data_IF_597538458575
#
_entry.id   IF_597538458575
#
_cell.length_a   1.000
_cell.length_b   1.000
_cell.length_c   1.000
_cell.angle_alpha   90.00
_cell.angle_beta   90.00
_cell.angle_gamma   90.00
#
_symmetry.space_group_name_H-M   'P 1'
#
loop_
_entity.id
_entity.type
_entity.pdbx_description
1 polymer ?
#
# COMPACT_ATOMS: atom_id res chain seq x y z
N UNK A 1 0.55 -11.62 30.48
CA UNK A 1 -0.62 -12.60 30.28
C UNK A 1 -0.07 -14.21 29.72
N UNK A 2 -0.30 -15.16 30.13
CA UNK A 2 0.03 -16.55 29.56
C UNK A 2 -0.40 -16.98 28.65
N UNK A 3 0.06 -17.44 27.46
CA UNK A 3 -0.44 -17.91 26.00
C UNK A 3 -0.76 -19.54 26.29
N UNK A 4 -2.08 -20.35 26.55
CA UNK A 4 -1.96 -21.43 26.79
C UNK A 4 -0.91 -22.45 26.34
N UNK A 5 -0.67 -23.53 27.44
CA UNK A 5 0.83 -24.15 26.73
C UNK A 5 0.23 -25.25 25.84
N UNK A 6 -0.89 -25.94 25.81
CA UNK A 6 -1.49 -26.72 24.45
C UNK A 6 -1.13 -26.11 23.10
N UNK A 7 -1.71 -24.79 22.74
CA UNK A 7 -1.39 -23.70 21.66
C UNK A 7 0.05 -23.25 21.73
N UNK A 8 0.75 -23.03 22.26
CA UNK A 8 2.54 -22.98 22.64
C UNK A 8 3.10 -24.36 21.45
N UNK A 9 2.87 -25.10 22.27
CA UNK A 9 2.86 -26.38 21.89
C UNK A 9 2.75 -27.11 19.79
N UNK A 10 1.38 -26.61 19.98
CA UNK A 10 0.96 -26.83 18.77
C UNK A 10 1.47 -25.92 17.80
N UNK A 11 1.76 -24.25 18.06
CA UNK A 11 2.73 -23.92 17.09
C UNK A 11 3.47 -24.31 16.79
N UNK A 12 4.52 -24.67 18.35
CA UNK A 12 6.09 -25.37 18.30
C UNK A 12 6.31 -26.28 17.38
N UNK A 13 5.23 -27.45 17.11
CA UNK A 13 5.01 -28.67 16.57
C UNK A 13 4.72 -28.15 14.92
N UNK A 14 4.03 -27.13 14.85
CA UNK A 14 4.01 -26.14 13.48
C UNK A 14 5.22 -25.82 12.66
N UNK A 15 6.14 -25.28 13.46
CA UNK A 15 7.10 -24.66 13.13
C UNK A 15 8.37 -25.68 12.76
N UNK A 16 8.59 -26.97 13.75
CA UNK A 16 9.70 -27.62 13.73
C UNK A 16 9.36 -28.98 12.97
N UNK A 17 10.46 -29.23 12.54
CA UNK A 17 10.85 -30.59 12.07
C UNK A 17 10.52 -30.46 9.86
N UNK A 18 10.18 -29.27 8.95
CA UNK A 18 9.64 -29.10 8.05
C UNK A 18 10.91 -28.79 6.91
N UNK A 19 10.47 -29.71 5.89
CA UNK A 19 10.95 -29.55 4.85
C UNK A 19 10.73 -29.55 3.54
N UNK A 20 11.70 -28.66 3.07
CA UNK A 20 10.82 -28.07 1.52
C UNK A 20 11.77 -28.75 0.63
N UNK A 21 11.30 -28.62 -1.10
CA UNK A 21 11.74 -29.13 -2.16
C UNK A 21 10.97 -27.95 -3.10
N UNK A 22 11.60 -28.04 -4.43
CA UNK A 22 11.56 -27.55 -5.64
C UNK A 22 10.52 -28.60 -6.24
N UNK A 23 9.79 -27.99 -7.04
CA UNK A 23 8.75 -28.92 -8.31
C UNK A 23 8.77 -28.24 -9.49
N UNK A 24 10.03 -28.99 -10.52
CA UNK A 24 10.04 -27.69 -11.62
C UNK A 24 9.36 -28.79 -12.54
N UNK A 25 8.46 -28.71 -13.54
CA UNK A 25 8.31 -29.26 -15.04
C UNK A 25 7.73 -31.08 -14.39
N UNK A 26 7.36 -31.23 -13.26
CA UNK A 26 7.41 -32.60 -13.01
C UNK A 26 8.65 -32.77 -12.41
N UNK A 27 9.67 -32.39 -12.35
CA UNK A 27 11.13 -32.88 -11.71
C UNK A 27 11.06 -32.38 -10.21
N UNK A 28 11.76 -33.39 -9.16
CA UNK A 28 11.52 -33.23 -7.66
C UNK A 28 12.73 -32.78 -7.20
N UNK A 29 13.30 -31.72 -6.79
CA UNK A 29 14.50 -31.99 -6.02
C UNK A 29 14.60 -32.35 -4.69
N UNK A 30 15.71 -33.07 -3.86
CA UNK A 30 15.98 -33.27 -2.90
C UNK A 30 15.16 -32.32 -1.48
N UNK A 31 15.24 -33.08 -0.29
CA UNK A 31 14.33 -32.55 0.67
C UNK A 31 15.34 -31.91 1.10
N UNK A 32 14.79 -30.61 1.23
CA UNK A 32 15.85 -29.46 2.32
C UNK A 32 15.09 -29.20 3.89
N UNK A 33 15.84 -28.84 4.75
CA UNK A 33 15.13 -28.92 6.07
C UNK A 33 15.40 -27.39 6.33
N UNK A 34 14.01 -26.52 6.45
CA UNK A 34 13.44 -25.45 6.80
C UNK A 34 14.09 -24.72 8.75
N UNK A 35 15.02 -24.71 8.84
CA UNK A 35 15.17 -24.55 10.06
C UNK A 35 14.48 -22.86 10.49
N UNK A 36 14.16 -21.74 9.40
CA UNK A 36 13.91 -20.52 10.04
C UNK A 36 12.86 -20.39 9.38
N UNK A 37 11.61 -19.04 9.83
CA UNK A 37 11.01 -18.57 9.15
C UNK A 37 9.20 -19.13 9.46
N UNK A 38 8.27 -18.77 8.49
CA UNK A 38 6.47 -19.04 8.44
C UNK A 38 6.57 -19.94 7.20
N UNK A 39 5.79 -20.63 6.93
CA UNK A 39 5.73 -21.40 5.78
C UNK A 39 4.49 -20.41 4.83
N UNK A 40 4.90 -19.70 3.66
CA UNK A 40 4.47 -18.92 2.87
C UNK A 40 2.80 -19.50 2.28
N UNK A 41 1.59 -18.65 1.95
CA UNK A 41 0.79 -19.35 1.73
C UNK A 41 -0.29 -19.68 3.28
N UNK A 42 0.54 -19.99 4.34
CA UNK A 42 -0.53 -19.97 5.40
C UNK A 42 -1.06 -18.82 5.97
N UNK A 43 -2.48 -19.60 7.02
CA UNK A 43 -3.38 -18.60 7.41
C UNK A 43 -2.27 -17.86 8.81
N UNK A 44 -1.39 -18.88 9.42
CA UNK A 44 -1.35 -18.68 10.65
C UNK A 44 0.31 -18.11 10.97
N UNK A 45 0.97 -18.22 9.36
CA UNK A 45 2.31 -17.39 8.89
C UNK A 45 2.42 -15.60 9.59
N UNK A 46 1.48 -15.02 8.59
CA UNK A 46 1.31 -13.91 8.81
C UNK A 46 1.10 -12.95 10.58
N UNK A 47 0.13 -14.08 11.48
CA UNK A 47 0.18 -13.73 12.27
C UNK A 47 1.13 -13.50 13.25
N UNK A 48 2.00 -15.06 13.71
CA UNK A 48 3.61 -15.00 13.88
C UNK A 48 4.40 -14.12 14.12
N UNK A 49 4.46 -14.07 12.55
CA UNK A 49 5.17 -12.97 12.14
C UNK A 49 5.26 -11.60 12.75
N UNK A 50 4.00 -11.15 12.83
CA UNK A 50 3.53 -9.87 13.15
C UNK A 50 3.91 -9.88 14.61
N UNK A 51 3.36 -10.99 15.60
CA UNK A 51 3.99 -11.15 16.62
C UNK A 51 5.28 -11.15 16.93
N UNK A 52 6.38 -12.07 15.94
CA UNK A 52 7.45 -12.13 16.49
C UNK A 52 8.25 -10.36 15.82
N UNK A 53 7.46 -9.54 15.36
CA UNK A 53 8.32 -8.01 15.29
C UNK A 53 7.50 -6.94 16.43
N UNK A 54 7.17 -8.08 17.19
CA UNK A 54 6.21 -6.68 18.02
C UNK A 54 6.99 -5.92 19.40
N UNK A 55 8.19 -6.35 19.41
CA UNK A 55 8.75 -5.57 20.27
C UNK A 55 9.89 -4.89 19.62
N UNK A 56 9.92 -4.92 18.01
CA UNK A 56 10.33 -4.05 17.10
C UNK A 56 9.84 -2.62 17.88
N UNK A 57 10.76 -1.43 18.03
CA UNK A 57 10.23 -0.23 18.19
C UNK A 57 11.70 0.65 18.21
N UNK A 58 11.40 2.17 18.70
CA UNK A 58 12.20 2.84 18.91
C UNK A 58 12.94 3.51 20.36
N UNK A 59 13.46 3.97 20.19
CA UNK A 59 14.39 4.58 21.49
C UNK A 59 13.67 5.78 22.01
N UNK A 60 14.02 6.79 20.96
CA UNK A 60 13.64 8.00 21.16
C UNK A 60 12.14 8.39 21.49
N UNK A 61 11.07 7.82 21.07
CA UNK A 61 9.24 7.89 20.39
C UNK A 61 8.97 8.20 19.36
N UNK A 62 10.47 7.93 18.36
CA UNK A 62 10.15 8.70 16.79
C UNK A 62 8.93 7.77 16.25
N UNK A 63 8.49 8.04 15.63
CA UNK A 63 7.60 6.87 14.89
C UNK A 63 7.90 5.68 13.92
N UNK A 64 7.48 4.90 14.26
CA UNK A 64 8.21 3.36 13.61
C UNK A 64 6.61 2.99 12.66
N UNK A 65 6.59 3.07 11.76
CA UNK A 65 5.21 2.25 10.90
C UNK A 65 5.97 0.98 10.27
N UNK A 66 4.96 -0.43 10.92
CA UNK A 66 5.45 -1.21 10.08
C UNK A 66 4.48 -1.84 9.61
N UNK A 67 5.07 -2.41 8.01
CA UNK A 67 3.73 -3.29 7.46
C UNK A 67 4.68 -4.63 6.94
N UNK A 68 4.47 -5.97 7.54
CA UNK A 68 4.88 -6.88 6.91
C UNK A 68 6.62 -6.68 7.42
N UNK A 69 7.09 -6.68 6.91
CA UNK A 69 8.62 -6.60 6.47
C UNK A 69 9.03 -5.04 5.84
N UNK A 70 8.40 -4.11 5.71
CA UNK A 70 8.24 -3.05 5.20
C UNK A 70 7.88 -1.93 6.67
N UNK A 71 9.25 -1.37 7.03
CA UNK A 71 9.56 -0.82 8.08
C UNK A 71 9.88 0.94 8.30
N UNK A 72 9.15 1.55 8.48
CA UNK A 72 9.30 3.00 8.35
C UNK A 72 9.80 3.85 9.57
N UNK A 73 10.97 4.35 9.55
CA UNK A 73 11.15 5.35 10.93
C UNK A 73 10.89 6.74 10.44
N UNK A 74 10.18 7.53 11.21
CA UNK A 74 9.78 8.66 10.89
C UNK A 74 10.52 9.27 12.10
N UNK A 75 11.06 10.89 12.13
CA UNK A 75 11.14 11.74 13.08
C UNK A 75 11.44 12.97 12.80
N UNK A 76 11.64 14.32 13.52
CA UNK A 76 11.79 15.78 13.17
C UNK A 76 13.68 15.59 12.76
N UNK A 77 13.57 16.22 11.93
CA UNK A 77 14.92 16.22 11.62
C UNK A 77 15.64 17.62 11.51
N UNK A 78 15.54 18.96 12.32
CA UNK A 78 15.64 19.92 11.82
C UNK A 78 16.99 20.83 12.24
N UNK A 79 17.43 20.16 13.55
CA UNK A 79 18.80 20.29 14.15
C UNK A 79 19.82 19.25 14.11
N UNK A 80 20.95 19.39 14.97
CA UNK A 80 21.71 18.04 15.03
C UNK A 80 21.31 17.03 15.94
N UNK A 81 20.84 17.54 16.93
CA UNK A 81 20.43 16.15 18.05
C UNK A 81 19.22 15.99 17.54
N UNK A 82 18.51 16.45 16.73
CA UNK A 82 17.29 15.33 16.04
C UNK A 82 17.84 14.52 14.94
N UNK A 83 19.13 14.95 14.38
CA UNK A 83 19.43 13.63 13.40
C UNK A 83 20.42 13.03 14.45
N UNK A 84 20.44 13.08 15.43
CA UNK A 84 22.07 12.05 16.78
C UNK A 84 20.31 11.12 16.80
N UNK A 85 19.36 11.49 17.51
CA UNK A 85 17.97 11.11 17.82
C UNK A 85 17.39 10.05 16.91
N UNK A 86 17.62 10.43 15.68
CA UNK A 86 17.38 9.41 14.39
C UNK A 86 18.07 8.32 14.32
N UNK A 87 19.28 8.92 14.07
CA UNK A 87 20.55 7.63 13.83
C UNK A 87 20.40 6.79 14.91
N UNK A 88 20.41 6.93 16.60
CA UNK A 88 20.50 6.20 17.53
C UNK A 88 19.47 4.78 17.23
N UNK A 89 18.17 5.45 16.96
CA UNK A 89 17.09 4.86 16.51
C UNK A 89 17.41 3.93 15.57
N UNK A 90 17.81 4.21 14.13
CA UNK A 90 18.94 3.31 13.09
C UNK A 90 19.57 2.09 14.04
N UNK A 91 20.90 2.59 14.47
CA UNK A 91 21.72 1.93 15.21
C UNK A 91 20.74 1.09 16.39
N UNK A 92 19.99 1.47 17.34
CA UNK A 92 18.84 0.29 17.69
C UNK A 92 18.41 -0.63 16.93
N UNK A 93 17.51 -0.39 15.85
CA UNK A 93 16.68 -0.95 14.91
C UNK A 93 17.70 -2.37 14.42
N UNK A 94 19.02 -1.44 13.82
CA UNK A 94 20.48 -2.89 13.63
C UNK A 94 20.30 -3.49 14.74
N UNK A 95 20.47 -3.01 15.99
CA UNK A 95 21.03 -4.10 16.93
C UNK A 95 19.85 -5.24 17.41
N UNK A 96 18.61 -4.79 17.40
CA UNK A 96 17.46 -5.92 17.20
C UNK A 96 17.69 -6.67 15.87
N UNK A 97 17.75 -6.18 14.47
CA UNK A 97 17.94 -6.99 13.41
C UNK A 97 18.67 -8.03 13.73
N UNK A 98 19.72 -7.98 14.35
CA UNK A 98 20.93 -9.06 14.48
C UNK A 98 20.73 -9.71 15.00
N UNK A 99 20.48 -9.11 16.75
CA UNK A 99 19.42 -10.00 18.05
C UNK A 99 18.13 -11.19 16.69
N UNK A 100 17.65 -10.81 16.32
CA UNK A 100 16.72 -11.27 16.34
C UNK A 100 16.90 -12.36 14.36
N UNK A 101 18.07 -12.28 14.05
CA UNK A 101 18.87 -12.88 13.18
C UNK A 101 17.90 -12.25 11.77
N UNK A 102 17.29 -10.92 11.80
CA UNK A 102 16.66 -10.60 10.62
C UNK A 102 16.98 -9.36 9.79
N UNK A 103 18.34 -9.68 9.37
CA UNK A 103 18.64 -8.70 8.29
C UNK A 103 18.10 -7.99 7.82
N UNK A 104 17.90 -6.26 7.61
CA UNK A 104 17.79 -5.43 6.49
C UNK A 104 18.63 -5.25 5.49
N UNK A 105 17.84 -5.22 4.14
CA UNK A 105 18.44 -5.34 3.19
C UNK A 105 18.40 -3.70 2.56
N UNK A 106 19.85 -3.12 3.28
CA UNK A 106 20.33 -2.08 3.56
C UNK A 106 20.51 -1.55 1.95
N UNK A 107 20.59 -2.02 1.08
CA UNK A 107 21.16 -1.46 -0.65
C UNK A 107 19.04 -1.23 -1.10
N UNK A 108 18.30 -1.54 -0.78
CA UNK A 108 16.88 -1.18 -0.74
C UNK A 108 16.61 -0.27 0.19
N UNK A 109 17.45 0.47 1.16
CA UNK A 109 16.79 1.09 2.22
C UNK A 109 16.87 2.29 1.74
N UNK A 110 16.16 3.78 1.81
CA UNK A 110 16.55 5.05 1.62
C UNK A 110 16.51 5.80 2.88
N UNK A 111 16.54 7.28 2.61
CA UNK A 111 15.90 8.20 3.28
C UNK A 111 15.14 9.15 2.70
N UNK A 112 13.88 10.07 2.76
CA UNK A 112 13.16 10.97 1.99
C UNK A 112 13.42 11.70 3.13
N UNK A 113 13.50 12.93 2.69
CA UNK A 113 13.89 14.44 3.40
C UNK A 113 12.45 14.86 3.10
N UNK A 114 11.47 15.10 4.11
CA UNK A 114 9.87 16.25 3.80
C UNK A 114 10.33 17.62 4.93
N UNK A 115 9.76 18.87 4.42
CA UNK A 115 9.56 19.76 5.15
C UNK A 115 10.81 20.63 4.73
N UNK A 116 10.12 22.11 5.22
CA UNK A 116 10.98 23.38 4.59
C UNK A 116 12.10 23.23 5.45
N UNK A 117 11.94 22.37 6.50
CA UNK A 117 13.33 23.11 7.82
C UNK A 117 14.46 21.88 7.71
N UNK A 118 14.16 21.06 6.62
CA UNK A 118 14.85 19.88 6.64
C UNK A 118 16.45 20.07 6.19
N UNK A 119 17.03 19.33 6.81
CA UNK A 119 18.92 19.73 6.19
C UNK A 119 19.46 18.89 5.57
N UNK A 120 18.83 18.14 5.27
CA UNK A 120 19.02 16.93 4.70
C UNK A 120 19.90 16.07 4.88
N UNK A 121 20.71 15.61 6.74
CA UNK A 121 21.03 15.28 7.25
C UNK A 121 21.47 13.88 6.46
N UNK A 122 22.57 13.34 6.77
CA UNK A 122 22.75 12.08 6.25
C UNK A 122 23.08 10.58 7.49
N UNK A 123 22.45 9.61 7.02
CA UNK A 123 21.92 8.60 7.98
C UNK A 123 23.15 7.06 7.15
N UNK A 124 22.77 6.53 8.18
CA UNK A 124 23.69 4.86 8.12
C UNK A 124 22.88 3.86 8.95
N UNK A 125 22.83 2.80 8.19
CA UNK A 125 21.96 2.29 8.32
C UNK A 125 23.08 0.73 8.70
N UNK A 126 23.40 0.37 9.68
CA UNK A 126 24.50 -0.34 10.32
C UNK A 126 25.98 0.24 9.23
N UNK A 127 26.34 -0.30 8.40
CA UNK A 127 27.83 0.42 7.63
C UNK A 127 27.07 0.72 6.45
N UNK A 128 26.25 0.68 6.32
CA UNK A 128 26.06 1.41 4.47
C UNK A 128 25.20 2.99 4.93
N UNK A 129 25.49 3.49 4.31
CA UNK A 129 25.31 5.01 3.98
C UNK A 129 23.87 5.20 3.33
N UNK A 130 22.49 5.71 3.96
CA UNK A 130 21.54 5.95 3.17
C UNK A 130 21.63 6.75 1.85
N UNK A 131 21.08 5.98 1.00
CA UNK A 131 20.93 7.09 -0.12
C UNK A 131 19.41 7.99 -0.03
N UNK A 132 19.91 9.68 -0.28
CA UNK A 132 18.85 10.41 -0.23
C UNK A 132 17.83 9.68 -1.70
N UNK A 133 16.29 10.44 -1.35
CA UNK A 133 15.54 10.01 -2.28
C UNK A 133 14.41 11.13 -2.96
N UNK A 134 14.04 11.39 -3.86
CA UNK A 134 12.84 12.38 -4.00
C UNK A 134 11.54 11.84 -3.76
N UNK A 135 11.78 10.10 -4.52
CA UNK A 135 10.26 9.75 -4.51
C UNK A 135 10.72 7.97 -4.12
N UNK A 136 9.34 7.67 -3.23
CA UNK A 136 9.68 6.17 -2.92
C UNK A 136 8.40 5.54 -2.95
N UNK A 137 8.07 4.71 -3.10
CA UNK A 137 6.71 3.28 -3.79
C UNK A 137 6.66 2.96 -2.10
N UNK A 138 5.43 3.45 -1.64
CA UNK A 138 5.07 2.52 -0.23
C UNK A 138 3.77 2.13 -0.45
N UNK A 139 3.81 0.92 0.04
CA UNK A 139 2.21 -0.12 -0.17
C UNK A 139 1.83 0.26 -1.32
N UNK A 140 2.29 0.26 -2.51
CA UNK A 140 1.82 0.37 -3.88
C UNK A 140 1.48 1.97 -4.33
N UNK A 141 1.46 3.17 -3.57
CA UNK A 141 1.34 4.56 -3.37
C UNK A 141 2.94 5.19 -3.79
N UNK A 142 2.98 5.75 -4.57
CA UNK A 142 4.26 6.71 -4.82
C UNK A 142 4.14 8.06 -4.24
N UNK A 143 5.08 8.40 -3.33
CA UNK A 143 5.24 9.82 -2.20
C UNK A 143 6.18 10.54 -2.98
N UNK A 144 6.11 11.31 -3.22
CA UNK A 144 7.71 12.63 -3.81
C UNK A 144 7.32 13.33 -2.07
N UNK A 145 8.50 13.71 -2.27
CA UNK A 145 9.32 14.44 -1.29
C UNK A 145 8.91 16.23 -0.86
N UNK A 146 8.16 16.46 -1.86
CA UNK A 146 7.25 17.57 -2.00
C UNK A 146 5.62 17.54 -1.64
N UNK A 147 5.00 15.89 -1.20
CA UNK A 147 3.83 15.69 -0.85
C UNK A 147 2.61 16.16 -1.75
N UNK A 148 3.15 16.10 -3.11
CA UNK A 148 1.90 16.71 -3.50
C UNK A 148 1.14 15.75 -4.23
N UNK A 149 1.52 14.52 -4.60
CA UNK A 149 0.94 12.97 -5.14
C UNK A 149 0.62 13.53 -6.67
N UNK A 150 0.99 14.38 -7.55
CA UNK A 150 0.92 14.48 -8.83
C UNK A 150 1.57 13.38 -9.63
N UNK A 151 2.81 13.21 -8.81
CA UNK A 151 2.96 11.47 -10.00
C UNK A 151 2.64 10.57 -9.63
N UNK A 152 1.82 10.43 -8.63
CA UNK A 152 0.75 9.17 -8.11
C UNK A 152 -0.27 9.59 -9.62
N UNK A 153 -0.89 10.23 -9.13
CA UNK A 153 -2.04 10.75 -10.14
C UNK A 153 -1.45 10.18 -11.52
N UNK A 154 -0.53 10.63 -12.48
CA UNK A 154 0.16 10.48 -13.16
C UNK A 154 0.58 8.72 -13.62
N UNK A 155 0.80 8.00 -12.61
CA UNK A 155 1.16 6.62 -12.54
C UNK A 155 -0.68 5.66 -12.59
N UNK A 156 -1.23 6.82 -11.63
CA UNK A 156 -2.32 5.99 -11.87
C UNK A 156 -3.63 5.87 -12.70
N UNK A 157 -3.21 7.38 -13.36
CA UNK A 157 -3.59 7.90 -15.01
C UNK A 157 -3.46 6.63 -16.28
N UNK A 158 -1.95 6.25 -16.27
CA UNK A 158 -1.08 5.65 -17.02
C UNK A 158 -1.76 4.22 -16.96
N UNK A 159 -2.03 3.71 -15.56
CA UNK A 159 -2.34 2.15 -15.76
C UNK A 159 -3.56 2.08 -16.08
N UNK A 160 -4.39 2.71 -15.51
CA UNK A 160 -5.67 2.73 -15.83
C UNK A 160 -6.11 3.27 -17.64
N UNK A 161 -5.41 4.01 -18.06
CA UNK A 161 -5.91 3.99 -19.44
C UNK A 161 -4.70 3.24 -20.44
N UNK A 162 -3.97 2.53 -19.74
CA UNK A 162 -3.84 1.16 -20.50
C UNK A 162 -4.46 0.01 -20.87
N UNK A 163 -4.98 -0.29 -19.29
CA UNK A 163 -5.83 -1.48 -19.21
C UNK A 163 -7.26 -0.58 -20.12
N UNK A 164 -7.77 0.30 -19.93
CA UNK A 164 -8.65 0.90 -20.92
C UNK A 164 -9.05 0.51 -22.30
N UNK A 165 -7.16 1.04 -22.64
CA UNK A 165 -7.31 0.59 -24.14
C UNK A 165 -7.45 -0.71 -24.40
N UNK A 166 -6.67 -1.68 -23.57
CA UNK A 166 -6.96 -3.22 -23.94
C UNK A 166 -8.67 -3.48 -24.01
N UNK A 167 -9.58 -2.96 -22.84
CA UNK A 167 -10.78 -3.08 -23.06
C UNK A 167 -11.37 -2.73 -24.53
N UNK A 168 -10.78 -1.24 -25.00
CA UNK A 168 -11.10 -0.79 -26.09
C UNK A 168 -10.90 -1.88 -27.66
N UNK A 169 -9.85 -2.25 -27.52
CA UNK A 169 -9.56 -3.42 -28.25
C UNK A 169 -9.80 -4.61 -28.51
N UNK A 170 -9.75 -5.18 -27.26
CA UNK A 170 -9.94 -6.91 -26.76
C UNK A 170 -11.39 -6.78 -27.11
N UNK A 171 -12.68 -6.01 -26.44
CA UNK A 171 -13.79 -6.05 -26.29
C UNK A 171 -14.77 -5.19 -27.45
N UNK A 172 -15.16 -6.34 -28.61
CA UNK A 172 -15.62 -5.70 -29.39
C UNK A 172 -17.16 -5.14 -28.99
N UNK A 173 -18.11 -5.87 -27.90
CA UNK A 173 -19.85 -5.32 -27.40
C UNK A 173 -18.81 -3.75 -26.72
N UNK A 174 -20.13 -2.59 -27.04
CA UNK A 174 -19.97 -1.77 -26.72
C UNK A 174 -21.38 -0.88 -25.63
N UNK A 175 -21.87 -2.56 -25.01
CA UNK A 175 -23.07 -2.22 -24.75
C UNK A 175 -22.55 -1.95 -23.24
N UNK A 176 -23.51 -1.45 -22.29
CA UNK A 176 -23.45 -0.81 -20.90
C UNK A 176 -23.28 -1.55 -20.00
N UNK A 177 -24.09 -2.82 -20.30
CA UNK A 177 -24.23 -3.88 -19.18
C UNK A 177 -22.55 -5.10 -19.39
N UNK A 178 -21.83 -4.71 -20.59
CA UNK A 178 -20.43 -5.02 -20.38
C UNK A 178 -19.31 -4.51 -20.25
N UNK A 179 -19.40 -3.19 -20.61
CA UNK A 179 -18.28 -2.10 -20.49
C UNK A 179 -18.27 -1.33 -18.98
N UNK A 180 -19.58 -1.32 -18.39
CA UNK A 180 -19.83 -0.69 -16.93
C UNK A 180 -18.95 -1.60 -15.83
N UNK A 181 -19.44 -2.57 -16.01
CA UNK A 181 -18.50 -3.83 -14.89
C UNK A 181 -17.04 -4.05 -15.21
N UNK A 182 -16.78 -4.10 -16.69
CA UNK A 182 -15.14 -4.26 -17.28
C UNK A 182 -14.35 -3.23 -16.27
N UNK A 183 -15.17 -1.56 -16.60
CA UNK A 183 -14.68 -0.67 -15.97
C UNK A 183 -14.32 -0.40 -14.50
N UNK A 184 -15.52 -0.61 -13.97
CA UNK A 184 -15.52 -0.55 -12.30
C UNK A 184 -14.94 -2.34 -11.48
N UNK A 185 -14.21 -3.21 -12.20
CA UNK A 185 -13.42 -4.03 -11.80
C UNK A 185 -12.17 -4.22 -12.54
N UNK A 186 -11.82 -3.60 -13.48
CA UNK A 186 -10.26 -3.58 -14.26
C UNK A 186 -9.51 -1.82 -14.16
N UNK A 187 -10.51 -1.32 -14.48
CA UNK A 187 -10.16 0.07 -14.60
C UNK A 187 -10.06 0.84 -13.38
N UNK A 188 -11.20 0.84 -13.00
CA UNK A 188 -11.22 2.25 -11.77
C UNK A 188 -10.19 1.47 -10.33
N UNK A 189 -10.13 0.32 -9.97
CA UNK A 189 -9.20 -0.01 -8.82
C UNK A 189 -8.00 1.01 -9.23
N UNK A 190 -7.32 1.07 -10.50
CA UNK A 190 -6.24 2.23 -10.01
C UNK A 190 -6.41 3.18 -10.05
N UNK A 191 -7.55 4.07 -10.37
CA UNK A 191 -7.62 5.35 -10.11
C UNK A 191 -8.04 5.47 -8.33
N UNK A 192 -8.34 4.40 -7.97
CA UNK A 192 -9.32 4.69 -6.46
C UNK A 192 -8.63 4.08 -5.49
N UNK A 193 -7.27 3.16 -5.67
CA UNK A 193 -6.36 2.00 -4.88
C UNK A 193 -6.01 3.41 -3.49
N UNK A 194 -5.92 3.26 -2.30
CA UNK A 194 -5.60 3.97 -1.24
C UNK A 194 -5.79 5.63 -1.48
N UNK A 195 -6.80 5.68 -1.99
CA UNK A 195 -6.87 7.67 -2.40
C UNK A 195 -7.07 8.13 -1.62
N UNK A 196 -7.74 7.54 0.12
CA UNK A 196 -7.69 8.44 0.94
C UNK A 196 -5.97 8.75 1.46
N UNK A 197 -5.17 8.37 1.40
CA UNK A 197 -3.50 8.93 1.40
C UNK A 197 -3.29 9.78 1.10
N UNK A 198 -3.36 9.26 -0.92
CA UNK A 198 -2.84 10.39 -1.73
C UNK A 198 -3.97 11.11 -2.53
N UNK A 199 -5.12 11.69 -1.99
CA UNK A 199 -5.78 12.23 -2.52
C UNK A 199 -5.12 13.58 -3.15
N UNK A 200 -5.86 13.81 -4.59
CA UNK A 200 -5.33 15.02 -5.32
C UNK A 200 -5.09 16.35 -4.78
N UNK A 201 -4.21 17.24 -4.58
CA UNK A 201 -4.16 18.43 -4.26
C UNK A 201 -4.85 19.18 -5.12
N UNK A 202 -4.23 19.25 -6.24
CA UNK A 202 -4.78 20.18 -7.02
C UNK A 202 -5.34 19.74 -8.75
N UNK A 203 -6.34 20.83 -8.67
CA UNK A 203 -7.68 20.56 -9.71
C UNK A 203 -7.07 20.27 -11.47
N UNK A 204 -6.11 20.44 -11.69
CA UNK A 204 -5.48 19.76 -12.36
C UNK A 204 -5.40 17.95 -12.69
N UNK A 205 -4.91 17.51 -11.62
CA UNK A 205 -4.74 16.25 -11.00
C UNK A 205 -5.93 15.44 -11.04
N UNK A 206 -6.89 16.02 -10.33
CA UNK A 206 -8.78 15.68 -10.34
C UNK A 206 -8.90 15.37 -11.23
N UNK A 207 -9.01 16.22 -12.49
CA UNK A 207 -9.62 16.30 -13.68
C UNK A 207 -8.75 15.62 -14.39
N UNK A 208 -7.79 14.97 -14.30
CA UNK A 208 -6.89 13.94 -15.09
C UNK A 208 -7.63 12.66 -14.73
N UNK A 209 -7.76 12.72 -13.75
CA UNK A 209 -8.38 10.91 -13.07
C UNK A 209 -9.52 11.11 -13.62
N UNK A 210 -10.24 12.36 -13.60
CA UNK A 210 -11.50 12.00 -14.32
C UNK A 210 -11.81 12.14 -15.92
N UNK A 211 -10.53 12.37 -16.35
CA UNK A 211 -10.60 12.13 -17.03
C UNK A 211 -10.71 10.37 -18.36
N UNK A 212 -9.53 10.05 -17.30
CA UNK A 212 -10.18 8.78 -17.99
C UNK A 212 -11.79 7.57 -17.87
N UNK A 213 -12.19 8.57 -16.74
CA UNK A 213 -13.51 8.07 -16.66
C UNK A 213 -14.64 8.56 -17.90
N UNK A 214 -14.36 9.93 -18.26
CA UNK A 214 -14.75 10.69 -19.15
C UNK A 214 -14.58 9.70 -20.23
N UNK A 215 -13.60 9.09 -20.78
CA UNK A 215 -13.23 8.63 -21.51
C UNK A 215 -13.93 7.04 -21.13
N UNK A 216 -14.03 6.28 -20.53
CA UNK A 216 -14.71 4.74 -20.57
C UNK A 216 -16.11 5.23 -20.92
N UNK A 217 -17.00 5.70 -20.05
CA UNK A 217 -18.15 6.30 -20.27
C UNK A 217 -18.31 6.87 -21.45
N UNK A 218 -17.68 7.48 -22.78
CA UNK A 218 -17.65 7.66 -23.85
C UNK A 218 -17.72 6.83 -25.15
N UNK A 219 -17.04 5.69 -24.30
CA UNK A 219 -16.79 3.87 -25.06
C UNK A 219 -18.41 3.44 -25.36
N UNK A 220 -19.33 3.82 -24.62
CA UNK A 220 -20.21 3.14 -24.58
C UNK A 220 -21.60 3.16 -25.44
N UNK A 221 -21.94 2.78 -26.31
CA UNK A 221 -22.79 3.10 -27.16
C UNK A 221 -24.28 3.91 -26.62
N UNK A 222 -24.16 4.81 -27.52
CA UNK A 222 -25.19 5.62 -26.82
C UNK A 222 -25.05 6.71 -25.97
N UNK A 223 -23.68 6.75 -25.61
CA UNK A 223 -23.36 7.60 -24.62
C UNK A 223 -22.02 8.51 -25.58
N UNK A 224 -21.75 8.58 -26.42
CA UNK A 224 -21.04 9.22 -27.00
C UNK A 224 -20.79 10.98 -27.47
N UNK A 225 -22.52 11.16 -27.45
CA UNK A 225 -22.36 13.05 -27.79
C UNK A 225 -22.73 13.28 -26.17
N UNK A 226 -23.67 12.65 -25.48
CA UNK A 226 -23.83 12.89 -24.21
C UNK A 226 -23.15 13.67 -23.74
N UNK A 227 -23.46 14.70 -22.85
CA UNK A 227 -22.68 15.32 -21.76
C UNK A 227 -22.45 14.71 -20.12
N UNK A 228 -20.78 14.87 -20.02
CA UNK A 228 -20.58 13.60 -18.81
C UNK A 228 -21.52 13.42 -17.46
N UNK A 229 -22.50 14.68 -17.33
CA UNK A 229 -23.40 14.21 -16.01
C UNK A 229 -24.37 13.51 -16.56
N UNK A 230 -24.90 13.64 -17.82
CA UNK A 230 -25.86 13.02 -18.27
C UNK A 230 -25.15 11.33 -18.29
N UNK A 231 -23.82 11.41 -19.16
CA UNK A 231 -23.64 10.04 -19.00
C UNK A 231 -23.35 8.99 -17.64
N UNK A 232 -22.70 10.01 -16.92
CA UNK A 232 -23.10 9.81 -15.15
C UNK A 232 -24.62 8.55 -14.63
N UNK A 233 -25.46 9.47 -14.91
CA UNK A 233 -26.67 9.26 -14.46
C UNK A 233 -27.38 8.35 -15.28
N UNK A 234 -27.26 8.13 -16.48
CA UNK A 234 -27.58 6.97 -17.48
C UNK A 234 -27.25 5.04 -16.90
N UNK A 235 -25.47 6.01 -16.75
CA UNK A 235 -24.85 4.54 -16.26
C UNK A 235 -24.92 4.13 -15.11
N UNK A 236 -25.17 4.68 -14.03
CA UNK A 236 -25.57 5.00 -12.43
C UNK A 236 -24.07 4.79 -11.97
N UNK A 237 -23.72 5.88 -12.27
CA UNK A 237 -21.84 6.11 -12.26
C UNK A 237 -22.01 7.48 -11.53
N UNK A 238 -21.16 7.10 -10.11
CA UNK A 238 -20.87 9.04 -9.34
C UNK A 238 -19.77 9.69 -9.99
N UNK A 239 -19.02 11.10 -10.34
CA UNK A 239 -17.67 11.36 -10.03
C UNK A 239 -16.79 10.38 -9.63
N UNK A 240 -15.46 10.44 -10.02
CA UNK A 240 -14.72 10.27 -8.94
C UNK A 240 -14.29 10.60 -8.11
N UNK A 241 -14.42 12.03 -8.13
CA UNK A 241 -14.28 13.00 -7.14
C UNK A 241 -15.19 13.03 -6.09
N UNK A 242 -16.42 12.73 -6.33
CA UNK A 242 -17.45 12.53 -5.22
C UNK A 242 -17.51 11.26 -4.60
N UNK A 243 -16.55 10.17 -5.23
CA UNK A 243 -16.38 8.69 -4.67
C UNK A 243 -15.18 8.96 -3.86
N UNK A 244 -14.18 9.61 -3.76
CA UNK A 244 -13.07 10.09 -2.91
C UNK A 244 -13.62 11.14 -1.75
N UNK A 245 -14.30 11.78 -1.70
CA UNK A 245 -15.04 12.30 -0.69
C UNK A 245 -15.71 11.25 0.09
N UNK A 246 -16.64 10.68 -0.42
CA UNK A 246 -16.96 9.33 0.72
C UNK A 246 -15.89 8.69 1.23
N UNK A 247 -15.04 8.01 0.40
CA UNK A 247 -14.05 7.33 1.23
C UNK A 247 -13.14 7.98 2.17
N UNK A 248 -13.48 9.15 1.81
CA UNK A 248 -12.13 10.46 2.90
C UNK A 248 -13.02 10.00 4.49
N UNK A 249 -14.82 10.68 4.15
CA UNK A 249 -15.89 10.67 5.12
C UNK A 249 -15.87 9.26 6.04
N UNK A 250 -15.56 7.88 5.23
CA UNK A 250 -15.27 6.95 5.88
C UNK A 250 -14.49 7.04 6.82
N UNK A 251 -13.45 7.23 6.20
CA UNK A 251 -11.59 6.99 6.90
C UNK A 251 -11.78 7.91 8.10
N UNK A 252 -12.36 9.41 8.13
CA UNK A 252 -12.29 10.05 9.46
C UNK A 252 -13.64 9.73 10.69
N UNK A 253 -15.06 8.75 9.43
CA UNK A 253 -15.75 8.32 11.17
C UNK A 253 -15.13 6.86 11.53
N UNK A 254 -14.20 5.93 10.58
CA UNK A 254 -13.38 5.77 11.56
C UNK A 254 -12.43 5.57 12.87
N UNK A 255 -11.81 6.66 12.18
CA UNK A 255 -10.45 6.83 13.11
C UNK A 255 -11.26 8.17 13.95
N UNK A 256 -12.25 8.97 13.97
CA UNK A 256 -12.70 9.43 15.29
C UNK A 256 -13.71 8.50 16.07
N UNK A 257 -13.85 7.37 15.63
CA UNK A 257 -14.76 6.03 16.43
C UNK A 257 -16.10 6.34 16.63
N UNK A 258 -16.77 7.41 15.39
CA UNK A 258 -18.10 7.01 15.41
C UNK A 258 -18.41 5.83 14.44
N UNK A 259 -19.96 5.37 14.57
CA UNK A 259 -21.18 5.68 15.26
C UNK A 259 -21.33 3.86 15.52
N UNK A 260 -21.76 3.78 16.68
CA UNK A 260 -22.85 3.22 17.46
C UNK A 260 -24.28 3.30 16.31
N UNK A 261 -24.40 3.31 15.47
CA UNK A 261 -25.75 3.52 14.68
C UNK A 261 -26.05 2.17 13.94
N UNK A 262 -27.14 1.61 14.48
CA UNK A 262 -27.80 0.48 14.04
C UNK A 262 -27.49 -0.35 12.79
N UNK A 263 -27.68 -1.70 12.53
CA UNK A 263 -28.10 -2.26 11.50
C UNK A 263 -28.84 -2.00 10.76
N UNK A 264 -28.31 -1.31 9.49
CA UNK A 264 -29.49 -1.56 8.41
C UNK A 264 -28.15 -1.84 7.39
N UNK A 265 -27.89 -2.83 7.03
CA UNK A 265 -27.51 -3.39 5.56
C UNK A 265 -28.14 -3.30 4.88
N UNK A 266 -28.40 -2.52 3.76
CA UNK A 266 -29.41 -2.65 2.23
C UNK A 266 -28.30 -0.92 1.90
N UNK A 267 -27.58 -1.00 0.71
CA UNK A 267 -27.94 -1.44 -0.50
C UNK A 267 -25.97 -1.97 -1.22
N UNK A 268 -25.74 -2.64 -1.82
CA UNK A 268 -24.77 -3.21 -2.43
C UNK A 268 -25.40 -4.00 -3.55
N UNK A 269 -25.48 -2.93 -4.77
CA UNK A 269 -25.55 -3.71 -6.25
C UNK A 269 -25.23 -1.61 -6.72
#
# INVERSE_FOLDING_TARGET
MGMNMKVVRWIRNWLKGRLQRVVLKGELSGWKEVTSGVPQGSVLGPILFNLFITDLGTKSGNVLIKFADDTKLGGIANTEKDRDTIQEDLDHLVNWSNSNRMKYNSEKCKVMHLGINNKNFRYTLGTHQLEATEEEKDLGVLVDSRMTMSRQCDTAVKKANAILGCIRRGISSKDKEVLVPLYKALVRPHLEYCVQFWCPMFKKDEFKLEQVQRRATRMIRGMENLPYERRLKELGLFSLAKRRLRGICLLYINISGGLTLGRERNYLS
#
